data_IF_884010443573
#
_entry.id   IF_884010443573
#
_cell.length_a   1.000
_cell.length_b   1.000
_cell.length_c   1.000
_cell.angle_alpha   90.00
_cell.angle_beta   90.00
_cell.angle_gamma   90.00
#
_symmetry.space_group_name_H-M   'P 1'
#
loop_
_entity.id
_entity.type
_entity.pdbx_description
1 polymer ?
#
# COMPACT_ATOMS: atom_id res chain seq x y z
N UNK A 1 12.24 -0.79 63.19
CA UNK A 1 11.70 -0.14 61.70
C UNK A 1 12.02 -0.38 60.65
N UNK A 2 11.53 -1.31 59.97
CA UNK A 2 11.42 -1.80 59.00
C UNK A 2 11.13 -1.01 57.88
N UNK A 3 11.39 -1.12 56.52
CA UNK A 3 11.06 -0.04 55.30
C UNK A 3 9.91 -0.70 54.75
N UNK A 4 8.50 0.09 54.62
CA UNK A 4 7.74 -0.31 53.99
C UNK A 4 7.89 -0.04 52.73
N UNK A 5 8.06 -1.07 52.03
CA UNK A 5 8.06 -1.14 50.25
C UNK A 5 6.73 -1.02 50.11
N UNK A 6 6.65 0.68 49.38
CA UNK A 6 5.49 0.76 48.89
C UNK A 6 5.11 -0.31 47.26
N UNK A 7 4.04 -1.28 47.52
CA UNK A 7 3.86 -1.30 46.58
C UNK A 7 3.42 -0.37 45.43
N UNK A 8 3.36 -0.40 45.03
CA UNK A 8 3.54 0.53 43.30
C UNK A 8 2.66 -1.05 42.62
N UNK A 9 0.97 0.04 42.52
CA UNK A 9 -0.16 -1.38 41.71
C UNK A 9 0.59 -1.85 40.20
N UNK A 10 0.94 -3.20 39.79
CA UNK A 10 1.83 -3.58 39.18
C UNK A 10 0.92 -2.97 37.72
N UNK A 11 1.38 -1.89 36.72
CA UNK A 11 0.95 -2.01 35.79
C UNK A 11 0.28 -3.22 34.86
N UNK A 12 -1.01 -3.18 34.71
CA UNK A 12 -1.42 -4.67 34.20
C UNK A 12 -0.90 -4.83 32.62
N UNK A 13 -0.35 -6.36 32.58
CA UNK A 13 0.34 -6.45 31.93
C UNK A 13 -0.54 -6.72 30.82
N UNK A 14 -0.73 -6.07 29.50
CA UNK A 14 -1.25 -6.62 28.39
C UNK A 14 -1.15 -7.56 27.40
N UNK A 15 -1.60 -8.47 27.43
CA UNK A 15 -1.09 -9.52 26.89
C UNK A 15 -0.89 -9.16 25.35
N UNK A 16 0.44 -10.51 24.62
CA UNK A 16 0.22 -9.96 23.40
C UNK A 16 -0.40 -9.82 22.05
N UNK A 17 -1.85 -11.28 22.36
CA UNK A 17 -2.74 -10.68 21.42
C UNK A 17 -3.23 -9.67 21.58
N UNK A 18 -3.75 -8.69 22.89
CA UNK A 18 -4.29 -7.72 23.24
C UNK A 18 -3.75 -6.68 22.79
N UNK A 19 -2.29 -6.22 22.95
CA UNK A 19 -1.37 -5.45 22.54
C UNK A 19 -1.58 -5.41 21.01
N UNK A 20 -1.29 -7.11 19.82
CA UNK A 20 -1.39 -7.14 18.84
C UNK A 20 -2.86 -6.47 17.80
N UNK A 21 -3.97 -6.81 18.64
CA UNK A 21 -5.32 -6.52 18.36
C UNK A 21 -5.84 -4.70 18.55
N UNK A 22 -4.99 -4.04 19.13
CA UNK A 22 -5.20 -2.64 19.77
C UNK A 22 -4.38 -2.01 18.61
N UNK A 23 -3.31 -2.48 18.23
CA UNK A 23 -2.22 -1.95 17.65
C UNK A 23 -2.64 -2.20 15.87
N UNK A 24 -3.24 -2.96 15.76
CA UNK A 24 -3.84 -3.53 14.54
C UNK A 24 -5.07 -2.71 14.23
N UNK A 25 -5.62 -1.99 15.15
CA UNK A 25 -7.20 -1.36 15.14
C UNK A 25 -6.74 -0.03 15.16
N UNK A 26 -5.59 0.58 16.05
CA UNK A 26 -5.23 2.08 15.95
C UNK A 26 -4.57 2.45 14.45
N UNK A 27 -3.77 1.50 13.86
CA UNK A 27 -3.33 2.04 12.95
C UNK A 27 -4.52 1.79 11.97
N UNK A 28 -5.51 0.98 11.62
CA UNK A 28 -6.76 1.29 10.70
C UNK A 28 -7.45 2.20 11.16
N UNK A 29 -7.65 2.74 12.13
CA UNK A 29 -8.34 3.83 12.60
C UNK A 29 -7.79 5.34 12.54
N UNK A 30 -6.71 5.09 11.83
CA UNK A 30 -5.88 6.26 11.22
C UNK A 30 -6.73 7.11 10.04
N UNK A 31 -7.19 5.79 9.39
CA UNK A 31 -8.01 5.72 7.57
C UNK A 31 -9.72 5.93 7.36
N UNK A 32 -9.55 6.00 9.31
CA UNK A 32 -11.19 5.64 9.73
C UNK A 32 -11.67 4.26 8.99
N UNK A 33 -11.29 3.17 9.00
CA UNK A 33 -10.91 1.83 8.31
C UNK A 33 -11.63 0.93 9.40
N UNK A 34 -12.70 1.01 9.95
CA UNK A 34 -13.00 -0.72 10.67
C UNK A 34 -12.81 -1.93 10.06
N UNK A 35 -12.27 -2.61 10.64
CA UNK A 35 -12.16 -3.96 9.84
C UNK A 35 -12.78 -5.14 10.23
N UNK A 36 -13.62 -5.78 9.37
CA UNK A 36 -13.77 -7.10 9.32
C UNK A 36 -13.37 -8.32 10.16
N UNK A 37 -13.61 -9.51 10.74
CA UNK A 37 -12.90 -10.51 11.64
C UNK A 37 -11.64 -10.81 10.13
N UNK A 38 -11.79 -11.17 9.15
CA UNK A 38 -10.68 -11.73 8.50
C UNK A 38 -9.44 -10.18 8.27
N UNK A 39 -10.05 -8.96 7.89
CA UNK A 39 -9.39 -8.54 7.68
C UNK A 39 -8.41 -8.18 8.97
N UNK A 40 -9.02 -8.32 10.12
CA UNK A 40 -8.47 -7.68 11.59
C UNK A 40 -7.53 -9.50 11.55
N UNK A 41 -7.77 -10.45 11.21
CA UNK A 41 -6.71 -11.35 11.40
C UNK A 41 -5.45 -11.36 10.36
N UNK A 42 -5.91 -11.13 9.49
CA UNK A 42 -5.18 -10.84 8.02
C UNK A 42 -3.75 -9.89 8.45
N UNK A 43 -3.83 -9.00 8.78
CA UNK A 43 -3.50 -7.46 9.07
C UNK A 43 -2.72 -7.58 10.97
N UNK A 44 -3.68 -8.75 11.66
CA UNK A 44 -2.47 -8.83 13.07
C UNK A 44 -1.57 -8.62 13.41
N UNK A 45 -0.31 -7.57 13.90
CA UNK A 45 0.59 -7.81 14.27
C UNK A 45 1.44 -8.71 15.15
N UNK A 46 0.55 -9.45 15.69
CA UNK A 46 0.97 -10.68 16.09
C UNK A 46 0.42 -12.49 15.16
N UNK A 47 1.51 -13.08 15.41
CA UNK A 47 1.01 -14.36 14.73
C UNK A 47 -0.19 -14.63 16.03
N UNK A 48 -1.34 -15.00 15.19
CA UNK A 48 -2.49 -16.13 16.19
C UNK A 48 -3.54 -16.81 15.09
N UNK A 49 -3.62 -17.59 15.69
CA UNK A 49 -5.11 -18.55 15.25
C UNK A 49 -6.41 -17.82 14.85
N UNK A 50 -7.01 -17.98 14.06
CA UNK A 50 -8.72 -17.01 13.61
C UNK A 50 -9.25 -17.78 15.12
N UNK A 51 -9.55 -18.71 15.13
CA UNK A 51 -10.46 -19.12 16.90
C UNK A 51 -9.41 -18.72 17.97
N UNK A 52 -8.21 -18.63 18.28
CA UNK A 52 -8.09 -17.49 19.70
C UNK A 52 -7.93 -16.11 19.52
N UNK A 53 -8.26 -15.80 18.42
CA UNK A 53 -8.45 -14.53 17.98
C UNK A 53 -9.96 -13.93 18.06
N UNK A 54 -11.01 -14.90 17.62
CA UNK A 54 -12.16 -15.00 18.17
C UNK A 54 -12.69 -14.92 19.88
N UNK A 55 -12.23 -15.95 20.43
CA UNK A 55 -12.51 -16.08 21.73
C UNK A 55 -12.01 -15.16 22.59
N UNK A 56 -10.59 -13.88 21.66
CA UNK A 56 -10.19 -12.91 22.31
C UNK A 56 -11.06 -11.49 22.39
N UNK A 57 -11.63 -11.48 21.28
CA UNK A 57 -13.04 -10.57 20.73
C UNK A 57 -14.13 -10.83 21.82
N UNK A 58 -14.24 -11.69 22.16
CA UNK A 58 -15.71 -11.54 23.27
C UNK A 58 -15.19 -10.91 24.20
N UNK A 59 -14.26 -10.98 25.18
CA UNK A 59 -13.96 -10.27 26.25
C UNK A 59 -12.78 -9.44 26.31
N UNK A 60 -13.09 -8.54 25.02
CA UNK A 60 -11.93 -7.29 24.61
C UNK A 60 -12.93 -6.18 25.20
N UNK A 61 -12.38 -5.13 26.24
CA UNK A 61 -13.23 -4.20 26.82
C UNK A 61 -12.97 -2.87 25.48
N UNK A 62 -11.69 -2.95 25.33
CA UNK A 62 -11.54 -2.03 24.61
C UNK A 62 -11.97 -1.83 22.67
N UNK A 63 -12.36 -2.98 22.68
CA UNK A 63 -12.69 -3.17 20.42
C UNK A 63 -14.59 -3.62 21.17
N UNK A 64 -14.66 -2.72 20.02
CA UNK A 64 -16.21 -2.54 19.85
C UNK A 64 -16.66 -3.44 18.60
N UNK A 65 -17.37 -3.95 17.81
CA UNK A 65 -17.90 -4.75 17.12
C UNK A 65 -19.27 -4.13 16.56
N UNK A 66 -19.37 -4.09 15.62
CA UNK A 66 -20.58 -3.17 14.92
C UNK A 66 -21.27 -3.88 13.06
N UNK A 67 -22.37 -4.05 12.83
CA UNK A 67 -22.56 -4.42 11.37
C UNK A 67 -21.25 -5.08 10.71
N UNK A 68 -20.67 -6.28 11.55
CA UNK A 68 -19.62 -6.70 10.70
C UNK A 68 -18.29 -6.62 11.15
N UNK A 69 -17.90 -5.11 11.51
CA UNK A 69 -17.15 -4.58 11.90
C UNK A 69 -16.47 -4.29 12.91
N UNK A 70 -15.39 -4.70 13.08
CA UNK A 70 -14.28 -4.54 14.54
C UNK A 70 -13.43 -3.19 14.56
N UNK A 71 -13.94 -2.07 15.63
CA UNK A 71 -12.70 -1.32 15.57
C UNK A 71 -12.85 -0.22 17.26
N UNK A 72 -11.98 0.31 17.74
CA UNK A 72 -11.80 0.70 18.71
C UNK A 72 -13.18 1.48 19.55
N UNK A 73 -13.07 1.13 20.57
CA UNK A 73 -14.06 1.47 21.35
C UNK A 73 -13.88 3.24 21.44
N UNK A 74 -15.72 3.58 21.23
CA UNK A 74 -15.72 4.94 21.20
C UNK A 74 -16.08 5.31 19.58
N UNK A 75 -15.72 4.65 18.60
CA UNK A 75 -15.21 4.96 17.02
C UNK A 75 -16.60 4.60 16.05
N UNK A 76 -17.72 4.35 16.90
CA UNK A 76 -18.88 3.62 16.11
C UNK A 76 -19.60 4.16 14.70
N UNK A 77 -18.77 5.66 14.56
CA UNK A 77 -18.99 6.39 13.50
C UNK A 77 -18.60 6.51 12.46
N UNK A 78 -17.29 5.52 12.80
CA UNK A 78 -17.06 5.35 10.81
C UNK A 78 -17.28 4.00 10.42
N UNK A 79 -17.99 3.52 11.08
CA UNK A 79 -18.62 2.18 10.65
C UNK A 79 -19.99 2.73 9.25
N UNK A 80 -20.91 3.59 9.26
CA UNK A 80 -21.47 3.52 8.50
C UNK A 80 -20.88 4.45 7.16
N UNK A 81 -19.90 5.28 8.05
CA UNK A 81 -18.46 5.53 6.48
C UNK A 81 -18.29 4.20 5.57
N UNK A 82 -17.29 3.35 6.58
CA UNK A 82 -17.10 2.32 5.76
C UNK A 82 -18.00 1.72 4.85
N UNK A 83 -19.25 1.68 4.96
CA UNK A 83 -20.14 0.92 4.53
C UNK A 83 -20.49 1.81 2.89
N UNK A 84 -20.64 3.31 3.37
CA UNK A 84 -20.30 3.94 1.73
C UNK A 84 -19.25 3.76 1.26
N UNK A 85 -18.06 3.84 1.40
CA UNK A 85 -16.75 3.48 1.07
C UNK A 85 -16.56 2.37 0.31
N UNK A 86 -17.12 1.63 0.78
CA UNK A 86 -17.33 -0.43 0.09
C UNK A 86 -18.22 -0.13 -0.81
N UNK A 87 -19.31 0.38 -0.72
CA UNK A 87 -20.02 0.36 -1.92
C UNK A 87 -19.30 1.43 -3.57
N UNK A 88 -18.60 2.46 -2.58
CA UNK A 88 -18.16 3.26 -4.22
C UNK A 88 -17.23 2.58 -4.74
N UNK A 89 -16.12 1.60 -3.72
CA UNK A 89 -15.04 1.43 -3.95
C UNK A 89 -15.71 -0.11 -5.19
N UNK A 90 -16.61 -0.55 -4.80
CA UNK A 90 -16.93 -1.63 -5.74
C UNK A 90 -17.62 -1.25 -7.46
N UNK A 91 -17.62 -0.39 -7.56
CA UNK A 91 -17.59 0.46 -8.47
C UNK A 91 -16.41 0.54 -9.49
N UNK A 92 -15.83 1.56 -8.45
CA UNK A 92 -14.43 1.87 -9.13
C UNK A 92 -13.53 0.92 -9.41
N UNK A 93 -13.21 -0.02 -8.37
CA UNK A 93 -12.53 -1.57 -8.32
C UNK A 93 -12.44 -2.12 -10.08
N UNK A 94 -13.87 -2.31 -10.69
CA UNK A 94 -13.63 -3.12 -11.98
C UNK A 94 -12.97 -2.34 -12.75
N UNK A 95 -13.55 -0.73 -13.13
CA UNK A 95 -12.53 0.34 -13.50
C UNK A 95 -11.32 0.43 -13.51
N UNK A 96 -10.85 0.40 -11.99
CA UNK A 96 -9.14 0.53 -12.08
C UNK A 96 -8.42 -0.65 -12.53
N UNK A 97 -8.75 -1.87 -11.77
CA UNK A 97 -8.69 -3.48 -12.91
C UNK A 97 -8.26 -3.76 -14.31
N UNK A 98 -9.65 -2.86 -15.09
CA UNK A 98 -9.69 -2.27 -16.48
C UNK A 98 -7.93 -1.76 -17.09
N UNK A 99 -8.13 -0.41 -16.52
CA UNK A 99 -6.88 0.52 -16.95
C UNK A 99 -6.03 0.15 -15.93
N UNK A 100 -5.86 -0.78 -15.05
CA UNK A 100 -4.83 -1.66 -14.99
C UNK A 100 -3.88 -2.88 -15.82
N UNK A 101 -4.57 -3.37 -16.25
CA UNK A 101 -4.71 -4.20 -17.83
C UNK A 101 -4.01 -3.09 -18.93
N UNK A 102 -4.63 -2.16 -19.13
CA UNK A 102 -4.38 -1.31 -20.32
C UNK A 102 -2.81 -0.84 -20.09
N UNK A 103 -2.60 -0.46 -18.40
CA UNK A 103 -1.74 -0.07 -18.31
C UNK A 103 0.06 -0.64 -18.09
N UNK A 104 -0.53 -2.46 -17.88
CA UNK A 104 0.17 -3.15 -18.69
C UNK A 104 0.47 -3.72 -20.29
N UNK A 105 0.12 -2.98 -20.76
CA UNK A 105 0.17 -3.34 -22.19
C UNK A 105 1.02 -2.19 -22.85
N UNK A 106 1.12 -1.04 -21.60
CA UNK A 106 2.25 0.09 -22.70
C UNK A 106 4.03 -0.06 -22.45
N UNK A 107 4.47 0.41 -23.05
CA UNK A 107 5.85 0.29 -23.65
C UNK A 107 6.44 0.05 -21.86
N UNK A 108 7.52 -0.89 -22.15
CA UNK A 108 8.63 -1.20 -20.71
C UNK A 108 7.92 -1.34 -19.15
N UNK A 109 6.32 -1.49 -19.00
CA UNK A 109 5.67 -2.01 -18.16
C UNK A 109 5.68 -3.51 -17.65
N UNK A 110 6.30 -3.96 -16.89
CA UNK A 110 6.63 -5.45 -16.68
C UNK A 110 5.76 -6.12 -15.48
N UNK A 111 4.70 -5.18 -14.37
CA UNK A 111 4.12 -5.10 -13.38
C UNK A 111 3.19 -4.13 -13.18
N UNK A 112 2.29 -4.16 -12.98
CA UNK A 112 1.15 -3.06 -12.22
C UNK A 112 0.27 -3.79 -11.33
N UNK A 113 0.59 -2.59 -10.01
CA UNK A 113 -0.32 -3.31 -8.31
C UNK A 113 -1.34 -2.42 -8.55
N UNK A 114 -2.72 -2.57 -8.11
CA UNK A 114 -3.29 -1.49 -7.49
C UNK A 114 -3.42 -1.35 -5.83
N UNK A 115 -2.95 -0.26 -5.50
CA UNK A 115 -2.66 0.44 -3.94
C UNK A 115 -3.14 1.05 -3.63
N UNK A 116 -3.30 1.59 -2.66
CA UNK A 116 -4.06 2.96 -1.90
C UNK A 116 -5.29 2.62 -1.21
N UNK A 117 -5.98 3.33 -1.32
CA UNK A 117 -7.83 2.78 -0.79
C UNK A 117 -8.39 2.14 -1.06
N UNK A 118 -8.35 2.10 -2.76
CA UNK A 118 -9.05 1.44 -3.59
C UNK A 118 -8.55 0.03 -3.27
N UNK A 119 -7.54 -0.25 -2.91
CA UNK A 119 -6.98 -1.86 -2.79
C UNK A 119 -7.91 -2.21 -1.70
N UNK A 120 -7.63 -1.59 -0.60
CA UNK A 120 -8.37 -2.06 0.80
C UNK A 120 -10.04 -1.92 0.66
N UNK A 121 -10.70 -1.61 -0.06
CA UNK A 121 -12.09 -0.95 -0.03
C UNK A 121 -12.59 -0.13 0.39
N UNK A 122 -11.12 0.79 0.60
CA UNK A 122 -11.53 2.25 1.93
C UNK A 122 -11.76 3.64 0.77
N UNK A 123 -11.86 3.76 -0.40
CA UNK A 123 -11.86 4.75 -1.37
C UNK A 123 -13.38 5.46 -1.09
N UNK A 124 -13.26 6.73 -1.27
CA UNK A 124 -13.73 7.86 -1.66
C UNK A 124 -14.33 8.54 -3.07
N UNK A 125 -15.56 9.15 -3.04
CA UNK A 125 -16.11 9.24 -4.30
C UNK A 125 -15.33 9.65 -5.84
N UNK A 126 -14.29 10.46 -4.93
CA UNK A 126 -13.22 10.81 -5.90
C UNK A 126 -11.84 11.13 -5.99
N UNK A 127 -12.07 9.44 -5.23
CA UNK A 127 -10.55 8.51 -4.81
C UNK A 127 -9.69 8.48 -6.48
N UNK A 128 -8.72 8.59 -6.76
CA UNK A 128 -7.68 8.04 -7.37
C UNK A 128 -7.40 6.65 -7.72
N UNK A 129 -6.86 6.30 -8.86
CA UNK A 129 -6.92 4.87 -9.04
C UNK A 129 -4.92 4.49 -8.71
N UNK A 130 -4.89 4.40 -7.52
CA UNK A 130 -3.24 4.47 -7.34
C UNK A 130 -2.86 3.13 -7.39
N UNK A 131 -1.36 3.50 -8.30
CA UNK A 131 -0.80 2.06 -8.63
C UNK A 131 0.84 2.28 -8.18
N UNK A 132 1.31 1.12 -8.21
CA UNK A 132 2.47 1.09 -8.57
C UNK A 132 2.93 0.42 -9.26
N UNK A 133 3.91 0.76 -10.67
CA UNK A 133 4.34 -0.04 -11.64
C UNK A 133 6.03 -0.29 -11.59
N UNK A 134 6.29 -1.98 -12.15
CA UNK A 134 7.35 -1.79 -12.24
C UNK A 134 7.78 -2.24 -13.89
N UNK A 135 8.83 -1.28 -14.16
CA UNK A 135 9.34 -1.07 -15.54
C UNK A 135 10.60 -1.39 -15.84
N UNK A 136 10.95 -2.48 -16.75
CA UNK A 136 11.96 -2.54 -16.84
C UNK A 136 12.83 -1.76 -16.84
N UNK A 137 14.09 -2.48 -16.60
CA UNK A 137 15.48 -1.46 -16.14
C UNK A 137 15.78 -0.82 -17.28
N UNK A 138 16.23 0.66 -16.70
CA UNK A 138 16.58 1.74 -17.45
C UNK A 138 15.40 2.06 -18.42
N UNK A 139 14.14 1.94 -18.16
CA UNK A 139 12.80 2.51 -18.77
C UNK A 139 11.87 3.54 -17.63
N UNK A 140 12.38 3.40 -16.54
CA UNK A 140 11.76 3.75 -15.64
C UNK A 140 10.94 5.05 -15.92
N UNK A 141 11.19 6.12 -16.30
CA UNK A 141 10.95 7.48 -17.07
C UNK A 141 10.48 7.28 -18.49
N UNK A 142 10.56 6.78 -19.26
CA UNK A 142 9.41 6.74 -20.24
C UNK A 142 8.14 6.00 -20.16
N UNK A 143 8.40 4.23 -19.01
CA UNK A 143 7.02 4.01 -18.35
C UNK A 143 6.26 5.23 -18.05
N UNK A 144 6.91 5.80 -17.39
CA UNK A 144 6.38 6.71 -16.34
C UNK A 144 5.74 8.06 -17.41
N UNK A 145 6.35 8.34 -18.32
CA UNK A 145 5.36 8.91 -19.39
C UNK A 145 4.52 8.39 -20.42
N UNK A 146 4.27 7.30 -20.34
CA UNK A 146 3.46 6.90 -21.10
C UNK A 146 2.09 6.25 -20.31
N UNK A 147 2.45 6.17 -19.05
CA UNK A 147 1.50 5.58 -18.14
C UNK A 147 0.68 7.28 -17.93
N UNK A 148 1.01 8.34 -17.72
CA UNK A 148 0.99 9.72 -17.80
C UNK A 148 0.01 10.31 -18.78
N UNK A 149 -0.11 9.76 -20.02
CA UNK A 149 -0.24 9.78 -21.62
C UNK A 149 -1.88 9.20 -21.32
N UNK A 150 -1.45 7.73 -20.82
CA UNK A 150 -2.97 7.07 -20.26
C UNK A 150 -3.85 8.22 -19.93
N UNK A 151 -2.99 8.46 -18.06
CA UNK A 151 -3.95 9.07 -17.30
C UNK A 151 -4.40 10.86 -18.19
N UNK A 152 -4.07 11.47 -18.85
CA UNK A 152 -4.58 12.27 -19.65
C UNK A 152 -5.36 12.00 -20.16
N UNK A 153 -5.78 10.54 -20.96
CA UNK A 153 -6.88 10.38 -21.79
C UNK A 153 -7.96 9.52 -21.16
N UNK A 154 -7.68 9.02 -19.66
CA UNK A 154 -8.55 8.74 -18.62
C UNK A 154 -9.55 10.34 -18.01
N UNK A 155 -8.29 11.15 -17.92
CA UNK A 155 -9.40 12.04 -17.41
C UNK A 155 -10.61 12.96 -18.26
N UNK A 156 -10.52 12.54 -19.69
CA UNK A 156 -11.23 12.83 -20.35
C UNK A 156 -12.70 12.07 -20.15
N UNK A 157 -12.76 10.76 -19.41
CA UNK A 157 -13.67 9.90 -19.55
C UNK A 157 -13.95 10.59 -17.73
N UNK A 158 -13.65 11.43 -17.04
CA UNK A 158 -13.43 11.45 -15.39
C UNK A 158 -12.69 10.75 -14.60
N UNK A 159 -11.82 9.79 -15.39
CA UNK A 159 -11.21 9.17 -14.60
C UNK A 159 -9.55 9.52 -13.82
N UNK A 160 -9.47 9.50 -12.80
CA UNK A 160 -7.65 9.94 -12.84
C UNK A 160 -6.80 8.63 -12.11
N UNK A 161 -5.86 8.49 -12.87
CA UNK A 161 -4.69 6.87 -12.59
C UNK A 161 -3.76 7.74 -12.07
N UNK A 162 -3.39 7.12 -10.97
CA UNK A 162 -2.06 7.93 -10.19
C UNK A 162 -1.08 6.89 -9.84
N UNK A 163 0.26 6.78 -11.05
CA UNK A 163 0.90 5.71 -11.12
C UNK A 163 2.68 6.77 -10.25
N UNK A 164 1.85 6.52 -8.28
CA UNK A 164 2.48 7.19 -7.29
C UNK A 164 3.58 6.63 -7.48
N UNK A 165 3.87 5.05 -7.80
CA UNK A 165 5.31 4.42 -7.86
C UNK A 165 5.51 4.03 -8.63
N UNK A 166 7.07 4.05 -9.25
CA UNK A 166 7.22 3.39 -10.40
C UNK A 166 8.82 3.37 -9.92
N UNK A 167 9.31 1.94 -9.98
CA UNK A 167 10.74 1.16 -9.92
C UNK A 167 10.92 0.40 -10.85
N UNK A 168 12.27 0.07 -11.49
CA UNK A 168 12.88 -1.01 -11.79
C UNK A 168 12.76 -2.40 -11.49
N UNK A 169 12.88 -3.47 -12.33
CA UNK A 169 12.97 -4.81 -12.05
C UNK A 169 14.18 -4.87 -10.66
N UNK A 170 14.98 -3.63 -10.71
CA UNK A 170 16.54 -3.79 -10.14
C UNK A 170 16.23 -3.27 -8.53
N UNK A 171 14.88 -2.58 -8.34
CA UNK A 171 14.44 -1.79 -7.45
C UNK A 171 13.39 -2.34 -6.41
N UNK A 172 12.97 -3.78 -6.56
CA UNK A 172 11.97 -4.55 -5.88
C UNK A 172 11.90 -3.92 -4.21
N UNK A 173 13.22 -4.08 -3.68
CA UNK A 173 13.59 -3.80 -2.11
C UNK A 173 12.85 -2.67 -1.89
N UNK A 174 12.01 -2.64 -0.67
CA UNK A 174 11.93 -1.55 -0.08
C UNK A 174 12.75 -0.69 1.10
N UNK A 175 13.43 0.00 1.35
CA UNK A 175 14.60 0.31 2.26
C UNK A 175 13.49 0.68 3.62
N UNK A 176 12.64 1.38 3.68
CA UNK A 176 11.76 1.52 4.75
C UNK A 176 11.26 0.06 5.40
N UNK A 177 11.54 -0.18 6.73
CA UNK A 177 10.79 -1.43 6.93
C UNK A 177 10.23 -1.15 8.45
N UNK A 178 9.32 -0.41 8.27
CA UNK A 178 8.21 -0.29 9.23
C UNK A 178 6.97 -0.48 8.91
N UNK A 179 5.42 -0.48 9.63
CA UNK A 179 4.85 -1.11 9.74
C UNK A 179 3.73 -0.36 8.86
N UNK A 180 4.20 0.83 8.18
CA UNK A 180 3.25 1.61 6.68
C UNK A 180 3.23 0.90 5.67
N UNK A 181 4.88 0.79 5.47
CA UNK A 181 5.68 0.34 3.93
C UNK A 181 4.88 -0.97 4.18
N UNK A 182 4.96 -2.12 5.51
CA UNK A 182 4.75 -3.61 5.75
C UNK A 182 3.25 -3.35 5.02
N UNK A 183 2.33 -2.42 5.59
CA UNK A 183 0.76 -2.25 5.00
C UNK A 183 0.81 -2.51 3.38
N UNK A 184 1.57 -1.56 3.10
CA UNK A 184 1.16 -0.67 1.77
C UNK A 184 1.67 -1.91 0.53
N UNK A 185 2.84 -2.57 1.48
CA UNK A 185 3.09 -3.76 0.32
C UNK A 185 1.83 -5.32 0.79
N UNK A 186 1.48 -5.52 1.67
CA UNK A 186 0.72 -6.61 1.83
C UNK A 186 -0.28 -6.49 1.58
N UNK A 187 -0.86 -5.27 1.61
CA UNK A 187 -2.31 -4.81 0.88
C UNK A 187 -2.35 -4.79 -0.67
N UNK A 188 -1.22 -4.42 -1.38
CA UNK A 188 -1.46 -4.59 -3.13
C UNK A 188 -2.02 -5.31 -3.98
N UNK A 189 -2.72 -5.33 -5.06
CA UNK A 189 -3.53 -6.61 -5.41
C UNK A 189 -3.02 -6.44 -7.11
N UNK A 190 -1.94 -7.43 -7.25
CA UNK A 190 -1.44 -7.54 -8.57
C UNK A 190 -2.49 -7.85 -9.98
N UNK A 191 -2.52 -6.85 -11.06
CA UNK A 191 -3.22 -7.06 -12.19
C UNK A 191 -2.35 -8.10 -13.25
N UNK A 192 -1.13 -7.28 -13.56
CA UNK A 192 -0.20 -8.08 -14.79
C UNK A 192 1.49 -8.17 -13.96
N UNK A 193 1.92 -8.94 -14.39
CA UNK A 193 3.45 -9.33 -14.09
C UNK A 193 3.20 -10.03 -12.56
N UNK A 194 2.61 -10.89 -12.45
CA UNK A 194 2.45 -12.13 -11.03
C UNK A 194 3.94 -12.81 -10.90
N UNK A 195 4.55 -13.03 -11.49
CA UNK A 195 6.17 -13.40 -11.16
C UNK A 195 7.29 -12.14 -10.86
N UNK A 196 7.16 -10.94 -11.49
CA UNK A 196 7.67 -9.84 -10.80
C UNK A 196 6.67 -9.40 -9.04
N UNK A 197 5.50 -9.89 -9.59
CA UNK A 197 5.25 -9.57 -7.79
C UNK A 197 5.48 -10.24 -7.27
N UNK A 198 5.82 -11.75 -6.96
CA UNK A 198 6.28 -13.03 -6.45
C UNK A 198 7.42 -12.63 -6.14
N UNK A 199 8.85 -12.04 -6.80
CA UNK A 199 9.71 -11.56 -6.36
C UNK A 199 9.91 -10.12 -5.66
N UNK A 200 8.97 -9.61 -5.99
CA UNK A 200 8.93 -8.50 -4.94
C UNK A 200 8.45 -8.92 -3.33
N UNK A 201 7.32 -10.02 -3.12
CA UNK A 201 6.95 -10.18 -2.19
C UNK A 201 8.34 -11.18 -1.00
N UNK A 202 9.21 -11.82 -2.43
CA UNK A 202 10.53 -12.66 -1.70
C UNK A 202 11.78 -11.55 -1.27
N UNK A 203 12.32 -10.30 -1.75
CA UNK A 203 12.91 -9.73 -1.37
C UNK A 203 12.15 -8.75 -0.10
N UNK A 204 11.07 -8.37 0.32
CA UNK A 204 10.05 -7.89 0.93
C UNK A 204 9.96 -8.76 2.04
N UNK A 205 10.51 -10.21 2.28
CA UNK A 205 9.69 -11.26 3.68
C UNK A 205 10.05 -10.09 5.21
N UNK A 206 10.77 -9.25 5.07
CA UNK A 206 10.84 -8.77 6.82
C UNK A 206 8.93 -7.91 6.77
N UNK A 207 8.49 -7.78 5.90
CA UNK A 207 7.07 -7.87 6.39
C UNK A 207 6.40 -8.51 6.97
N UNK A 208 6.86 -10.07 7.22
CA UNK A 208 6.17 -10.92 7.99
C UNK A 208 6.31 -10.65 9.27
N UNK A 209 7.32 -9.80 9.81
CA UNK A 209 7.98 -9.14 10.88
C UNK A 209 7.06 -8.54 11.51
N UNK A 210 6.17 -7.69 10.82
CA UNK A 210 5.27 -7.03 11.25
C UNK A 210 3.68 -7.35 10.76
N UNK A 211 3.42 -8.47 9.87
CA UNK A 211 2.32 -8.75 9.65
C UNK A 211 2.44 -10.50 9.08
N UNK A 212 2.55 -11.04 10.33
CA UNK A 212 2.94 -12.68 10.28
C UNK A 212 1.84 -13.10 9.08
N UNK A 213 0.73 -12.62 9.53
CA UNK A 213 -0.31 -13.70 8.86
C UNK A 213 -0.93 -13.38 7.38
N UNK A 214 -0.04 -12.34 6.96
CA UNK A 214 0.38 -11.59 5.57
C UNK A 214 1.04 -12.74 4.43
N UNK A 215 1.06 -14.09 5.07
CA UNK A 215 2.49 -14.80 4.21
C UNK A 215 1.59 -15.15 2.71
N UNK A 216 2.57 -14.57 1.74
CA UNK A 216 2.12 -14.73 0.62
C UNK A 216 2.56 -16.65 -0.01
N UNK A 217 1.80 -17.41 -0.34
CA UNK A 217 2.07 -18.67 -1.49
C UNK A 217 2.47 -18.52 -2.30
N UNK A 218 2.49 -17.52 -3.30
CA UNK A 218 2.65 -17.25 -4.84
C UNK A 218 1.66 -17.42 -5.53
N UNK A 219 1.34 -16.48 -6.33
CA UNK A 219 0.71 -16.79 -7.55
C UNK A 219 0.57 -17.97 -8.65
N UNK A 220 -0.05 -18.73 -9.08
CA UNK A 220 -0.05 -19.27 -10.25
C UNK A 220 0.50 -18.70 -11.14
N UNK A 221 1.78 -18.89 -11.71
CA UNK A 221 2.70 -18.33 -12.84
C UNK A 221 1.75 -18.51 -14.17
N UNK A 222 0.90 -17.38 -14.28
CA UNK A 222 0.48 -17.20 -15.64
C UNK A 222 1.62 -16.45 -16.50
N UNK A 223 2.35 -16.84 -17.28
CA UNK A 223 3.28 -16.10 -17.94
C UNK A 223 2.98 -15.60 -19.03
N UNK A 224 2.36 -14.30 -18.54
CA UNK A 224 1.17 -13.32 -19.28
C UNK A 224 2.74 -12.72 -20.70
N UNK A 225 2.27 -13.48 -22.37
CA UNK A 225 3.01 -12.90 -23.23
C UNK A 225 3.35 -11.58 -22.85
N UNK A 226 4.03 -11.07 -23.55
CA UNK A 226 4.50 -9.60 -23.79
C UNK A 226 3.76 -9.34 -25.40
N UNK A 227 2.51 -8.23 -25.00
CA UNK A 227 1.49 -8.19 -26.46
C UNK A 227 2.82 -7.37 -27.63
N UNK A 228 2.48 -7.86 -28.64
CA UNK A 228 3.06 -7.41 -29.94
C UNK A 228 3.56 -6.28 -30.56
N UNK A 229 2.11 -5.73 -29.95
CA UNK A 229 2.19 -3.45 -29.91
C UNK A 229 2.78 -3.21 -28.82
N UNK A 230 3.07 -4.20 -27.82
CA UNK A 230 4.23 -3.35 -26.68
C UNK A 230 5.43 -3.71 -27.57
N UNK A 231 6.01 -4.81 -27.90
CA UNK A 231 7.49 -5.05 -28.53
C UNK A 231 7.81 -4.50 -29.65
N UNK A 232 6.74 -4.20 -30.58
CA UNK A 232 7.12 -2.94 -31.50
C UNK A 232 7.46 -2.22 -30.84
N UNK A 233 6.52 -0.98 -30.52
CA UNK A 233 7.01 0.19 -29.52
C UNK A 233 8.61 0.23 -28.67
N UNK A 234 8.66 -0.91 -27.78
CA UNK A 234 9.98 -1.32 -27.39
C UNK A 234 11.35 -1.31 -28.35
N UNK A 235 10.80 -1.91 -29.42
CA UNK A 235 12.03 -1.82 -30.56
C UNK A 235 12.59 -0.74 -31.00
N UNK A 236 11.37 0.55 -31.44
CA UNK A 236 11.85 1.24 -31.58
C UNK A 236 12.45 2.21 -30.41
N UNK A 237 12.48 2.43 -29.82
CA UNK A 237 12.95 2.56 -28.07
C UNK A 237 13.98 1.73 -27.41
N UNK A 238 14.43 1.20 -28.50
CA UNK A 238 15.46 0.31 -27.83
C UNK A 238 17.11 1.32 -28.01
N UNK A 239 18.60 0.50 -27.88
CA UNK A 239 19.42 1.56 -27.90
C UNK A 239 19.62 2.97 -27.76
N UNK A 240 20.50 3.52 -27.66
CA UNK A 240 21.18 4.77 -27.71
C UNK A 240 20.19 6.22 -27.87
N UNK A 241 18.94 5.64 -28.65
CA UNK A 241 18.07 6.99 -28.87
C UNK A 241 16.95 6.72 -27.75
N UNK A 242 16.45 5.56 -26.94
CA UNK A 242 15.54 5.62 -25.71
C UNK A 242 16.50 5.99 -24.56
N UNK A 243 17.74 5.50 -24.72
CA UNK A 243 18.76 5.53 -23.41
C UNK A 243 18.64 7.37 -23.33
N UNK A 244 18.83 7.91 -24.26
CA UNK A 244 19.03 9.78 -24.21
C UNK A 244 17.67 10.08 -24.38
N UNK A 245 16.52 9.23 -24.39
CA UNK A 245 15.31 9.92 -24.53
C UNK A 245 14.87 9.78 -22.49
N UNK A 246 15.14 8.44 -21.66
CA UNK A 246 14.89 7.92 -20.66
C UNK A 246 16.07 9.22 -19.92
N UNK A 247 17.13 9.15 -19.96
CA UNK A 247 17.97 10.22 -19.04
C UNK A 247 17.47 11.72 -19.32
N UNK A 248 17.46 12.30 -20.70
CA UNK A 248 16.32 13.69 -20.56
C UNK A 248 15.25 13.85 -19.98
N UNK A 249 14.12 12.92 -19.78
CA UNK A 249 12.68 12.90 -19.41
C UNK A 249 13.36 12.42 -17.90
N UNK A 250 14.20 11.60 -17.43
CA UNK A 250 14.57 11.63 -16.21
C UNK A 250 14.79 13.17 -14.97
N UNK A 251 15.60 13.52 -16.08
CA UNK A 251 16.91 15.11 -15.84
C UNK A 251 15.37 15.91 -15.68
N UNK A 252 14.58 15.68 -16.45
CA UNK A 252 13.52 16.88 -16.76
C UNK A 252 12.79 18.03 -15.56
N UNK A 253 12.35 15.92 -15.60
CA UNK A 253 11.55 15.26 -14.38
C UNK A 253 12.14 16.11 -12.80
N UNK A 254 12.93 15.52 -12.57
CA UNK A 254 13.54 15.67 -11.18
C UNK A 254 14.06 17.08 -11.07
N UNK A 255 14.45 17.62 -12.16
CA UNK A 255 14.96 19.50 -12.06
C UNK A 255 13.04 20.01 -12.20
N UNK A 256 12.18 19.35 -12.26
CA UNK A 256 10.31 20.26 -11.70
C UNK A 256 10.53 19.43 -10.81
N UNK A 257 10.31 18.43 -10.09
CA UNK A 257 10.17 18.22 -8.93
C UNK A 257 11.10 18.82 -7.64
N UNK A 258 12.09 19.33 -7.73
CA UNK A 258 13.12 19.74 -6.97
C UNK A 258 12.68 21.08 -6.60
N UNK A 259 11.78 21.47 -7.26
CA UNK A 259 10.86 22.68 -7.22
C UNK A 259 9.93 22.79 -6.14
N UNK A 260 9.39 21.65 -5.91
CA UNK A 260 7.82 21.32 -5.42
C UNK A 260 8.10 21.17 -3.99
N UNK A 261 7.21 21.69 -3.03
CA UNK A 261 6.99 21.56 -1.63
C UNK A 261 7.28 20.67 -1.21
N UNK A 262 8.10 19.37 -0.52
CA UNK A 262 8.04 18.74 0.25
C UNK A 262 9.12 17.66 -0.64
N UNK A 263 9.81 18.27 -1.54
CA UNK A 263 10.97 17.24 -1.98
C UNK A 263 12.09 16.97 -1.33
N UNK A 264 12.64 15.82 -0.81
CA UNK A 264 13.71 15.30 -0.71
C UNK A 264 13.45 14.71 0.85
N UNK A 265 12.08 14.34 1.29
CA UNK A 265 11.81 13.96 2.98
C UNK A 265 11.58 12.41 2.32
N UNK A 266 10.25 12.08 1.46
CA UNK A 266 9.54 10.89 1.11
C UNK A 266 9.68 10.60 -0.28
N UNK A 267 9.66 11.64 -1.19
CA UNK A 267 10.42 11.60 -2.50
C UNK A 267 11.51 11.04 -2.78
N UNK A 268 11.84 9.89 -3.70
CA UNK A 268 13.06 9.15 -4.45
C UNK A 268 12.67 9.30 -5.96
N UNK A 269 13.62 9.46 -6.02
CA UNK A 269 14.09 9.52 -7.72
C UNK A 269 15.86 9.48 -7.97
N UNK A 270 15.73 8.22 -9.06
CA UNK A 270 16.96 8.04 -9.25
C UNK A 270 16.58 7.36 -10.57
N UNK A 271 17.62 6.56 -11.36
CA UNK A 271 17.59 5.81 -12.88
C UNK A 271 16.25 5.01 -12.78
N UNK A 272 15.91 4.21 -11.63
CA UNK A 272 15.48 2.71 -10.87
C UNK A 272 14.13 3.17 -10.25
N UNK A 273 14.12 4.60 -9.79
CA UNK A 273 12.92 4.70 -8.65
C UNK A 273 12.27 6.38 -9.40
N UNK A 274 11.14 6.26 -9.09
CA UNK A 274 10.43 7.14 -9.49
C UNK A 274 9.44 7.12 -8.27
N UNK A 275 9.40 7.99 -7.15
CA UNK A 275 8.53 7.98 -5.91
C UNK A 275 8.06 9.37 -5.83
N UNK A 276 7.03 9.82 -5.69
CA UNK A 276 6.50 11.30 -5.44
C UNK A 276 5.79 11.37 -4.25
N UNK A 277 5.97 10.88 -3.27
CA UNK A 277 5.01 11.20 -2.15
C UNK A 277 5.39 12.14 -1.66
N UNK A 278 4.99 13.59 -1.95
CA UNK A 278 5.14 14.60 -1.43
C UNK A 278 4.27 15.60 -0.07
N UNK A 279 3.20 14.73 0.13
CA UNK A 279 2.13 14.81 1.16
C UNK A 279 2.62 14.61 2.04
N UNK A 280 3.37 13.09 2.11
CA UNK A 280 4.60 12.82 3.32
C UNK A 280 3.29 12.25 4.03
N UNK A 281 2.97 11.02 3.78
CA UNK A 281 1.84 10.13 3.81
C UNK A 281 2.76 9.39 4.81
N UNK A 282 3.60 8.64 4.73
CA UNK A 282 4.23 7.78 5.45
C UNK A 282 3.91 8.36 7.05
N UNK A 283 4.80 9.52 7.13
CA UNK A 283 5.44 10.11 8.20
C UNK A 283 4.26 10.49 9.05
N UNK A 284 3.05 11.68 8.35
CA UNK A 284 1.60 11.49 8.71
C UNK A 284 1.07 10.03 9.48
N UNK A 285 0.84 8.97 8.84
CA UNK A 285 0.26 8.29 9.17
C UNK A 285 1.02 7.68 10.30
N UNK A 286 2.44 7.44 10.26
CA UNK A 286 3.09 6.37 11.55
C UNK A 286 2.74 7.36 12.80
N UNK A 287 2.83 8.88 12.57
CA UNK A 287 2.40 10.09 14.01
C UNK A 287 1.22 10.19 14.25
N UNK A 288 0.24 9.73 13.21
CA UNK A 288 -1.12 9.76 13.85
C UNK A 288 -1.13 8.07 14.42
N UNK A 289 -1.21 7.06 14.25
CA UNK A 289 -0.83 5.30 14.62
C UNK A 289 -0.47 6.00 16.00
N UNK A 290 1.02 6.54 16.51
CA UNK A 290 1.48 6.93 17.69
C UNK A 290 0.15 7.44 18.50
N UNK A 291 0.44 8.73 18.08
CA UNK A 291 -0.92 9.20 18.80
C UNK A 291 -2.28 8.38 19.76
N UNK A 292 -2.54 7.54 18.69
CA UNK A 292 -3.69 6.38 19.03
C UNK A 292 -3.40 5.49 19.93
N UNK A 293 -2.15 5.14 20.10
CA UNK A 293 -1.95 4.34 20.91
C UNK A 293 -1.24 4.59 22.27
N UNK A 294 -0.88 5.77 22.34
CA UNK A 294 -0.66 6.34 23.41
C UNK A 294 -2.12 6.72 24.04
N UNK A 295 -2.97 7.39 23.50
CA UNK A 295 -4.45 7.00 23.94
C UNK A 295 -5.17 6.22 24.27
N UNK A 296 -4.32 5.00 23.91
CA UNK A 296 -4.98 3.64 24.67
C UNK A 296 -4.08 3.28 25.78
N UNK A 297 -3.04 3.67 25.92
CA UNK A 297 -2.51 3.55 26.90
C UNK A 297 -1.31 1.85 26.96
N UNK A 298 -1.12 1.90 25.74
CA UNK A 298 -0.35 0.27 25.13
C UNK A 298 1.10 0.74 24.93
#
# INVERSE_FOLDING_TARGET
MAPVLDLLPALPTISVLEYAVLDTLAYSDVFDYPLTLGELHRYLTASASLPELIEFLKHCENVEFRDGFYFLKGRDEIVPLRIQRGQTSLRAYERALRYGRILGYLPFIRMVTLTGSLAVRNCDETGDYDYMLVARTGRVWLARAFALLLNRAAHLFGETLCPNLIVSEKALEWNSHDLYSAREICQMIPIVGGDIYSRLRAVNQWTNDFLPQTKYHGLQNNHEKIPTLQGVMEFFLKGKFGDMLEVWEMKRKIARFSRQKGFGIETKFSADICQGNFDHHGTWTITAYKERLERLKV
#
